data_IF_821526412847
#
_entry.id   IF_821526412847
#
_cell.length_a   1.000
_cell.length_b   1.000
_cell.length_c   1.000
_cell.angle_alpha   90.00
_cell.angle_beta   90.00
_cell.angle_gamma   90.00
#
_symmetry.space_group_name_H-M   'P 1'
#
loop_
_entity.id
_entity.type
_entity.pdbx_description
1 polymer ?
#
# COMPACT_ATOMS: atom_id res chain seq x y z
N UNK A 1 -65.83 -41.99 17.70
CA UNK A 1 -66.50 -41.44 18.80
C UNK A 1 -65.15 -41.00 20.11
N UNK A 2 -66.03 -40.16 20.30
CA UNK A 2 -64.99 -39.27 21.52
C UNK A 2 -64.31 -38.22 21.76
N UNK A 3 -65.15 -36.97 21.11
CA UNK A 3 -64.48 -36.10 21.86
C UNK A 3 -64.60 -36.02 23.44
N UNK A 4 -63.89 -35.23 24.07
CA UNK A 4 -63.48 -33.40 23.99
C UNK A 4 -62.78 -33.28 25.66
N UNK A 5 -61.71 -32.18 25.23
CA UNK A 5 -61.44 -31.09 25.85
C UNK A 5 -61.34 -31.01 27.37
N UNK A 6 -60.27 -30.52 28.28
CA UNK A 6 -60.34 -29.21 28.88
C UNK A 6 -59.25 -28.02 29.13
N UNK A 7 -59.65 -27.11 28.98
CA UNK A 7 -58.78 -25.60 28.74
C UNK A 7 -57.96 -25.43 30.03
N UNK A 8 -56.92 -24.30 29.83
CA UNK A 8 -56.79 -23.36 30.68
C UNK A 8 -55.97 -22.32 29.67
N UNK A 9 -56.45 -21.42 29.57
CA UNK A 9 -56.05 -19.88 29.35
C UNK A 9 -55.32 -19.26 30.54
N UNK A 10 -54.56 -18.77 30.40
CA UNK A 10 -54.28 -16.83 30.49
C UNK A 10 -52.88 -16.49 31.01
N UNK A 11 -52.33 -15.53 30.26
CA UNK A 11 -51.97 -14.05 30.41
C UNK A 11 -50.26 -13.79 31.17
N UNK A 12 -48.99 -13.76 30.41
CA UNK A 12 -48.91 -12.77 30.84
C UNK A 12 -47.73 -12.43 29.24
N UNK A 13 -47.65 -10.86 28.53
CA UNK A 13 -47.34 -10.69 27.76
C UNK A 13 -45.56 -9.70 28.18
N UNK A 14 -44.98 -9.75 27.02
CA UNK A 14 -44.10 -8.58 26.90
C UNK A 14 -42.41 -8.78 26.60
N UNK A 15 -41.70 -9.22 25.73
CA UNK A 15 -40.88 -7.57 25.44
C UNK A 15 -40.59 -8.09 23.71
N UNK A 16 -40.91 -6.80 22.91
CA UNK A 16 -40.46 -6.77 21.72
C UNK A 16 -39.25 -6.31 22.16
N UNK A 17 -38.40 -7.62 20.45
CA UNK A 17 -36.68 -7.18 20.44
C UNK A 17 -37.00 -7.33 18.89
N UNK A 18 -36.77 -6.17 18.47
CA UNK A 18 -36.95 -5.52 16.77
C UNK A 18 -35.27 -5.64 16.36
N UNK A 19 -34.94 -7.01 15.91
CA UNK A 19 -33.90 -6.72 15.33
C UNK A 19 -34.05 -7.64 13.91
N UNK A 20 -34.29 -6.98 12.72
CA UNK A 20 -34.50 -7.03 11.26
C UNK A 20 -32.95 -7.51 10.83
N UNK A 21 -32.67 -8.69 10.94
CA UNK A 21 -31.27 -9.17 10.41
C UNK A 21 -31.93 -9.78 9.24
N UNK A 22 -31.80 -8.98 8.16
CA UNK A 22 -32.21 -9.78 6.29
C UNK A 22 -31.55 -10.88 6.15
N UNK A 23 -32.06 -12.06 5.40
CA UNK A 23 -31.26 -13.12 4.80
C UNK A 23 -30.28 -12.49 3.80
N UNK A 24 -29.35 -12.54 4.12
CA UNK A 24 -28.54 -12.46 3.24
C UNK A 24 -28.31 -13.09 2.15
N UNK A 25 -29.08 -12.92 0.85
CA UNK A 25 -29.30 -13.44 -0.65
C UNK A 25 -27.80 -14.16 -1.15
N UNK A 26 -27.42 -14.76 -0.97
CA UNK A 26 -26.22 -15.47 -2.16
C UNK A 26 -26.14 -14.48 -3.36
N UNK A 27 -25.75 -13.38 -2.93
CA UNK A 27 -24.69 -12.60 -3.85
C UNK A 27 -23.77 -12.92 -4.42
N UNK A 28 -23.46 -13.92 -5.62
CA UNK A 28 -22.12 -14.34 -6.52
C UNK A 28 -21.30 -13.25 -6.54
N UNK A 29 -20.40 -13.17 -6.19
CA UNK A 29 -19.47 -12.20 -6.42
C UNK A 29 -19.65 -11.02 -7.89
N UNK A 30 -19.56 -9.65 -7.37
CA UNK A 30 -19.23 -9.08 -8.82
C UNK A 30 -17.75 -9.17 -8.88
N UNK A 31 -17.69 -9.97 -9.37
CA UNK A 31 -15.95 -10.37 -10.60
C UNK A 31 -16.65 -9.94 -11.52
N UNK A 32 -16.74 -8.03 -11.88
CA UNK A 32 -16.73 -8.08 -13.19
C UNK A 32 -15.43 -6.60 -12.96
N UNK A 33 -14.36 -7.10 -12.86
CA UNK A 33 -12.86 -6.40 -13.14
C UNK A 33 -13.06 -5.55 -14.51
N UNK A 34 -13.66 -4.44 -14.14
CA UNK A 34 -13.52 -2.85 -15.26
C UNK A 34 -11.86 -3.11 -15.59
N UNK A 35 -11.39 -3.09 -16.46
CA UNK A 35 -10.36 -3.56 -17.23
C UNK A 35 -10.23 -2.04 -17.99
N UNK A 36 -8.94 -1.37 -17.41
CA UNK A 36 -7.54 -0.78 -18.19
C UNK A 36 -6.93 -1.15 -17.96
N UNK A 37 -6.35 -1.51 -19.46
CA UNK A 37 -5.07 -1.49 -19.84
C UNK A 37 -4.67 -2.79 -19.07
N UNK A 38 -5.11 -4.34 -19.33
CA UNK A 38 -4.25 -5.39 -19.18
C UNK A 38 -3.84 -5.95 -18.05
N UNK A 39 -3.78 -5.51 -16.97
CA UNK A 39 -4.25 -5.67 -15.69
C UNK A 39 -5.68 -5.41 -15.10
N UNK A 40 -6.38 -6.91 -14.59
CA UNK A 40 -7.71 -6.52 -13.68
C UNK A 40 -7.08 -5.77 -12.08
N UNK A 41 -7.58 -4.72 -12.38
CA UNK A 41 -7.75 -2.92 -11.68
C UNK A 41 -8.42 -4.23 -10.09
N UNK A 42 -7.75 -4.09 -9.04
CA UNK A 42 -8.70 -4.17 -7.97
C UNK A 42 -9.47 -2.81 -7.23
N UNK A 43 -10.35 -3.33 -7.22
CA UNK A 43 -11.37 -2.19 -6.81
C UNK A 43 -11.08 -2.23 -4.71
N UNK A 44 -11.03 -0.75 -4.26
CA UNK A 44 -11.03 -1.43 -3.05
C UNK A 44 -12.22 -0.10 -2.34
N UNK A 45 -13.28 -0.64 -2.07
CA UNK A 45 -14.57 0.18 -1.45
C UNK A 45 -13.83 1.24 -0.31
N UNK A 46 -14.44 2.14 0.46
CA UNK A 46 -14.65 2.90 0.76
C UNK A 46 -15.03 2.33 2.08
N UNK A 47 -13.64 2.48 3.20
CA UNK A 47 -13.66 2.56 4.36
C UNK A 47 -13.58 0.71 4.26
N UNK A 48 -12.97 0.09 3.07
CA UNK A 48 -12.39 -1.45 2.60
C UNK A 48 -10.97 -1.72 2.70
N UNK A 49 -10.41 -2.83 3.08
CA UNK A 49 -9.27 -3.54 2.50
C UNK A 49 -9.05 -4.77 1.67
N UNK A 50 -8.18 -4.90 0.81
CA UNK A 50 -7.79 -6.14 0.28
C UNK A 50 -6.39 -6.66 0.62
N UNK A 51 -6.18 -7.95 0.68
CA UNK A 51 -5.16 -8.20 0.93
C UNK A 51 -4.02 -8.71 -0.09
N UNK A 52 -3.05 -8.18 -0.49
CA UNK A 52 -2.24 -8.12 -1.62
C UNK A 52 -1.58 -9.67 -1.95
N UNK A 53 -2.22 -10.41 -1.27
CA UNK A 53 -1.21 -11.52 -1.62
C UNK A 53 -2.60 -12.85 -2.17
N UNK A 54 -3.68 -12.35 -2.21
CA UNK A 54 -5.10 -13.26 -2.89
C UNK A 54 -5.31 -12.19 -4.67
N UNK A 55 -4.83 -11.06 -4.21
CA UNK A 55 -5.63 -9.67 -5.17
C UNK A 55 -4.80 -9.95 -6.35
N UNK A 56 -5.18 -9.73 -7.82
CA UNK A 56 -4.56 -9.38 -8.52
C UNK A 56 -3.53 -10.30 -9.67
N UNK A 57 -2.75 -10.51 -10.70
CA UNK A 57 -1.93 -11.17 -11.54
C UNK A 57 -0.44 -11.54 -10.81
N UNK A 58 -0.58 -11.00 -9.13
CA UNK A 58 0.92 -10.94 -8.73
C UNK A 58 0.48 -11.03 -7.40
N UNK A 59 -0.27 -11.91 -6.73
CA UNK A 59 -1.27 -12.01 -5.47
C UNK A 59 0.02 -13.11 -4.75
N UNK A 60 0.83 -14.23 -5.41
CA UNK A 60 1.99 -15.11 -5.04
C UNK A 60 2.83 -14.95 -4.87
N UNK A 61 3.38 -13.87 -5.57
CA UNK A 61 4.93 -12.94 -5.16
C UNK A 61 4.42 -11.39 -4.39
N UNK A 62 3.30 -10.87 -3.94
CA UNK A 62 2.78 -9.99 -3.10
C UNK A 62 2.49 -10.61 -1.83
N UNK A 63 3.09 -9.21 -0.58
CA UNK A 63 2.09 -9.35 0.31
C UNK A 63 1.97 -7.81 0.85
N UNK A 64 0.94 -7.52 1.58
CA UNK A 64 0.60 -6.37 2.69
C UNK A 64 -0.88 -6.37 2.36
N UNK A 65 -1.28 -5.20 2.35
CA UNK A 65 -2.81 -4.92 2.70
C UNK A 65 -2.75 -3.48 1.75
N UNK A 66 -3.67 -3.44 1.15
CA UNK A 66 -4.63 -1.87 0.81
C UNK A 66 -5.68 -2.11 1.46
N UNK A 67 -5.94 -0.44 1.80
CA UNK A 67 -6.91 -0.18 2.40
C UNK A 67 -7.28 1.19 2.09
N UNK A 68 -8.63 1.79 2.19
CA UNK A 68 -9.04 3.05 1.35
C UNK A 68 -9.89 3.76 2.52
N UNK A 69 -9.70 4.80 2.70
CA UNK A 69 -10.49 6.07 3.13
C UNK A 69 -10.89 7.01 2.61
N UNK A 70 -12.12 7.41 1.71
CA UNK A 70 -12.04 8.34 0.92
C UNK A 70 -11.37 8.33 -0.06
N UNK A 71 -10.74 9.34 -0.19
CA UNK A 71 -9.69 9.38 -1.54
C UNK A 71 -8.51 8.80 -1.41
N UNK A 72 -8.05 8.51 0.11
CA UNK A 72 -7.09 7.99 0.49
C UNK A 72 -6.82 7.04 0.40
N UNK A 73 -5.64 6.18 -0.35
CA UNK A 73 -5.23 4.71 0.04
C UNK A 73 -4.22 4.59 0.69
N UNK A 74 -4.09 3.74 1.37
CA UNK A 74 -2.73 3.15 2.34
C UNK A 74 -2.66 2.05 2.23
N UNK A 75 -1.54 1.65 2.18
CA UNK A 75 -0.91 0.42 1.93
C UNK A 75 0.19 0.18 2.62
N UNK A 76 -0.18 -0.81 3.52
CA UNK A 76 0.71 -1.48 4.67
C UNK A 76 1.41 -2.83 4.46
N UNK A 77 2.49 -2.78 4.66
CA UNK A 77 3.63 -3.69 4.65
C UNK A 77 3.45 -4.78 2.85
N UNK A 78 3.89 -3.55 2.95
CA UNK A 78 4.14 -4.36 1.07
C UNK A 78 5.49 -4.65 1.14
N UNK A 79 5.48 -5.74 0.38
CA UNK A 79 6.40 -6.74 0.11
C UNK A 79 6.36 -7.58 -0.94
N UNK A 80 7.47 -8.15 -1.71
CA UNK A 80 7.14 -9.15 -2.66
C UNK A 80 8.47 -9.57 -3.11
N UNK A 81 8.30 -10.99 -3.43
CA UNK A 81 9.47 -11.59 -3.12
C UNK A 81 9.05 -13.30 -3.64
N UNK A 82 9.49 -14.48 -3.63
CA UNK A 82 9.47 -15.67 -4.70
C UNK A 82 8.95 -16.23 -2.62
N UNK A 83 7.50 -16.78 -2.86
CA UNK A 83 7.63 -18.22 -1.79
C UNK A 83 7.96 -19.43 -2.49
N UNK A 84 8.92 -20.01 -2.20
CA UNK A 84 9.65 -21.64 -2.47
C UNK A 84 8.78 -22.19 -1.69
N UNK A 85 7.94 -22.67 -1.58
CA UNK A 85 7.37 -23.95 -0.99
C UNK A 85 8.07 -24.25 0.27
N UNK A 86 7.79 -23.57 1.64
CA UNK A 86 8.19 -24.60 2.73
C UNK A 86 7.02 -24.69 3.87
N UNK A 87 7.24 -25.03 4.97
CA UNK A 87 6.23 -25.40 6.04
C UNK A 87 5.22 -23.88 6.52
N UNK A 88 6.20 -22.66 6.10
CA UNK A 88 5.24 -21.33 6.42
C UNK A 88 5.40 -20.48 5.15
N UNK A 89 4.23 -20.82 4.42
CA UNK A 89 4.05 -19.76 3.37
C UNK A 89 3.50 -17.84 4.05
N UNK A 90 3.60 -17.88 4.88
CA UNK A 90 3.96 -16.36 5.45
C UNK A 90 5.45 -15.64 5.04
N UNK A 91 6.54 -16.07 5.19
CA UNK A 91 7.38 -15.72 4.73
C UNK A 91 8.49 -15.66 3.43
N UNK A 92 9.10 -15.05 3.09
CA UNK A 92 9.87 -15.01 1.63
C UNK A 92 10.99 -15.95 1.49
N UNK A 93 10.66 -17.30 1.19
CA UNK A 93 12.55 -17.91 0.65
C UNK A 93 13.18 -16.59 -0.02
N UNK A 94 13.07 -15.57 -0.88
CA UNK A 94 14.02 -15.17 -1.35
C UNK A 94 13.48 -13.59 -1.47
N UNK A 95 13.90 -12.70 -0.80
CA UNK A 95 12.96 -11.05 -0.97
C UNK A 95 13.47 -10.43 -2.06
N UNK A 96 12.61 -9.67 -3.15
CA UNK A 96 13.06 -9.44 -4.33
C UNK A 96 14.18 -7.89 -3.91
N UNK A 97 14.77 -7.97 -4.90
CA UNK A 97 15.47 -6.42 -5.33
C UNK A 97 14.98 -5.57 -5.49
N UNK A 98 14.03 -5.61 -6.60
CA UNK A 98 13.19 -4.50 -6.53
C UNK A 98 11.57 -4.89 -6.90
N UNK A 99 10.78 -3.71 -6.48
CA UNK A 99 9.31 -4.11 -6.16
C UNK A 99 8.27 -3.25 -7.09
N UNK A 100 7.73 -3.28 -7.44
CA UNK A 100 6.54 -2.52 -8.31
C UNK A 100 5.31 -2.51 -7.81
N UNK A 101 5.09 -1.20 -8.05
CA UNK A 101 3.29 -1.16 -7.49
C UNK A 101 2.23 -0.11 -8.55
N UNK A 102 1.42 -0.44 -8.96
CA UNK A 102 0.59 0.28 -9.82
C UNK A 102 -0.21 1.29 -8.77
N UNK A 103 -0.76 2.50 -8.84
CA UNK A 103 -1.58 3.05 -8.15
C UNK A 103 -3.23 2.94 -8.95
N UNK A 104 -2.56 2.94 -9.69
CA UNK A 104 -4.42 2.96 -10.86
C UNK A 104 -5.01 1.55 -10.43
N UNK A 105 -4.23 0.30 -10.36
CA UNK A 105 -4.73 -0.87 -10.43
C UNK A 105 -4.86 -1.60 -8.99
N UNK A 106 -3.88 -1.14 -7.73
CA UNK A 106 -3.88 -1.27 -6.15
C UNK A 106 -3.32 -2.71 -6.20
N UNK A 107 -2.44 -2.80 -7.31
CA UNK A 107 -1.71 -4.34 -7.15
C UNK A 107 0.08 -4.35 -7.25
N UNK A 108 0.70 -4.98 -6.63
CA UNK A 108 2.01 -5.34 -7.01
C UNK A 108 2.31 -5.65 -8.05
N UNK A 109 3.40 -5.63 -8.77
CA UNK A 109 4.15 -6.12 -9.93
C UNK A 109 5.42 -7.40 -10.22
N UNK A 110 5.28 -7.32 -11.10
CA UNK A 110 7.06 -7.94 -11.22
C UNK A 110 7.90 -7.40 -12.77
N UNK A 111 9.15 -7.77 -12.68
CA UNK A 111 9.56 -6.71 -13.98
C UNK A 111 9.51 -7.45 -14.96
N UNK A 112 9.47 -8.94 -14.84
CA UNK A 112 8.97 -9.85 -16.37
C UNK A 112 8.25 -9.41 -17.24
N UNK A 113 7.20 -8.39 -16.62
CA UNK A 113 6.19 -8.32 -17.62
C UNK A 113 5.76 -6.93 -17.53
N UNK A 114 7.68 -5.70 -17.18
CA UNK A 114 7.02 -4.45 -17.09
C UNK A 114 7.02 -3.71 -18.23
N UNK A 115 6.63 -4.58 -19.78
CA UNK A 115 6.70 -4.02 -20.85
C UNK A 115 5.50 -3.88 -21.57
N UNK A 116 4.94 -4.80 -20.74
CA UNK A 116 3.33 -5.14 -21.09
C UNK A 116 2.30 -4.58 -19.87
N UNK A 117 2.70 -4.23 -18.43
CA UNK A 117 1.98 -3.97 -17.49
C UNK A 117 2.59 -2.96 -17.30
N UNK A 118 1.84 -1.70 -17.25
CA UNK A 118 2.72 -0.01 -16.82
C UNK A 118 2.49 -0.08 -14.99
N UNK A 119 3.56 -0.41 -14.48
CA UNK A 119 3.59 0.10 -13.16
C UNK A 119 3.42 1.93 -12.92
N UNK A 120 3.42 1.76 -11.66
CA UNK A 120 3.70 3.49 -11.37
C UNK A 120 4.90 3.77 -10.13
N UNK A 121 5.40 2.96 -9.47
CA UNK A 121 6.06 2.81 -8.90
C UNK A 121 7.21 2.24 -8.76
N UNK A 122 8.37 2.35 -8.99
CA UNK A 122 9.59 1.02 -8.53
C UNK A 122 9.89 1.83 -7.05
N UNK A 123 10.44 0.62 -6.04
CA UNK A 123 11.13 0.46 -5.43
C UNK A 123 12.65 -0.63 -5.38
N UNK A 124 13.59 -0.03 -5.03
CA UNK A 124 14.75 -0.88 -4.99
C UNK A 124 14.73 -1.24 -3.55
N UNK A 125 15.09 -2.62 -2.89
CA UNK A 125 15.19 -3.46 -1.60
C UNK A 125 16.13 -4.00 -1.18
N UNK A 126 16.36 -4.21 0.18
CA UNK A 126 17.36 -4.86 1.01
C UNK A 126 18.63 -4.20 1.24
N UNK A 127 19.45 -3.44 0.21
CA UNK A 127 20.54 -2.44 0.58
C UNK A 127 20.15 -1.04 0.51
N UNK A 128 19.41 -0.11 -0.72
CA UNK A 128 19.04 1.05 -1.08
C UNK A 128 17.62 1.30 -0.83
N UNK A 129 16.63 2.03 -0.52
CA UNK A 129 15.56 2.69 0.09
C UNK A 129 14.85 3.01 -1.22
N UNK A 130 15.85 3.22 -2.84
CA UNK A 130 15.51 4.16 -3.47
C UNK A 130 14.17 3.89 -4.45
N UNK A 131 13.43 5.05 -4.61
CA UNK A 131 12.11 5.29 -5.00
C UNK A 131 11.84 5.64 -6.60
N UNK A 132 11.17 5.07 -7.82
CA UNK A 132 11.38 6.14 -9.11
C UNK A 132 9.66 5.90 -9.68
N UNK A 133 9.37 6.59 -10.09
CA UNK A 133 8.51 6.66 -11.14
C UNK A 133 8.47 5.72 -12.45
N UNK A 134 8.26 4.70 -12.30
CA UNK A 134 8.54 3.19 -13.21
C UNK A 134 7.50 3.51 -14.43
N UNK A 135 7.21 4.27 -14.86
CA UNK A 135 6.40 4.68 -16.26
C UNK A 135 6.95 5.37 -17.38
N UNK A 136 7.14 5.13 -18.36
CA UNK A 136 7.12 6.54 -19.58
C UNK A 136 6.13 7.60 -19.08
N UNK A 137 5.07 7.10 -18.68
CA UNK A 137 3.84 8.48 -18.55
C UNK A 137 4.29 9.02 -17.20
N UNK A 138 4.91 8.75 -16.36
CA UNK A 138 5.57 9.79 -15.57
C UNK A 138 6.43 10.28 -15.31
N UNK A 139 6.64 11.09 -14.30
CA UNK A 139 8.11 12.13 -13.69
C UNK A 139 8.48 11.91 -12.20
N UNK A 140 9.14 11.44 -11.32
CA UNK A 140 8.96 12.06 -10.15
C UNK A 140 9.62 13.55 -9.75
N UNK A 141 8.98 13.94 -8.60
CA UNK A 141 9.04 15.30 -8.07
C UNK A 141 8.47 14.83 -6.64
N UNK A 142 8.78 15.90 -5.73
CA UNK A 142 8.63 15.94 -4.67
C UNK A 142 7.76 17.40 -4.48
N UNK A 143 7.43 17.57 -2.73
CA UNK A 143 7.08 19.00 -2.02
C UNK A 143 6.88 18.17 -1.33
N UNK A 144 7.99 19.32 -0.22
CA UNK A 144 8.14 19.46 1.42
C UNK A 144 7.06 19.69 2.34
N UNK A 145 6.02 19.31 1.82
CA UNK A 145 4.56 19.65 2.95
C UNK A 145 4.06 18.24 2.73
N UNK A 146 2.96 18.30 4.16
CA UNK A 146 2.34 17.25 4.87
C UNK A 146 2.03 16.29 3.73
N UNK A 147 1.36 15.12 3.52
CA UNK A 147 0.27 14.80 2.44
C UNK A 147 -0.73 14.80 2.32
N UNK A 148 -1.86 15.47 3.44
CA UNK A 148 -2.66 16.32 3.43
C UNK A 148 -3.09 17.42 2.72
N UNK A 149 -1.89 18.04 2.86
CA UNK A 149 -1.74 19.50 2.37
C UNK A 149 -0.99 19.27 1.09
N UNK A 150 -0.52 18.83 0.62
CA UNK A 150 0.13 18.73 -0.97
C UNK A 150 -0.52 18.47 -1.83
N UNK A 151 -0.70 19.31 -2.86
CA UNK A 151 -1.29 19.26 -4.09
C UNK A 151 -0.39 19.43 -5.32
N UNK A 152 0.89 19.27 -5.29
CA UNK A 152 1.66 19.21 -6.59
C UNK A 152 1.30 20.58 -7.26
N UNK A 153 1.10 21.77 -6.92
CA UNK A 153 1.48 23.05 -7.59
C UNK A 153 2.47 23.49 -7.32
N UNK A 154 3.49 23.19 -6.51
CA UNK A 154 4.88 23.72 -7.00
C UNK A 154 5.71 22.55 -6.11
N UNK A 155 6.60 22.32 -7.02
CA UNK A 155 7.17 20.72 -6.91
C UNK A 155 8.65 21.18 -7.10
N UNK A 156 9.41 20.08 -6.96
CA UNK A 156 10.76 20.24 -7.02
C UNK A 156 11.08 18.82 -7.71
N UNK A 157 12.04 18.74 -8.96
CA UNK A 157 12.06 17.76 -10.11
C UNK A 157 12.90 16.66 -9.00
N UNK A 158 12.92 15.01 -8.89
CA UNK A 158 13.63 14.21 -8.54
C UNK A 158 14.97 14.03 -9.29
N UNK A 159 15.89 14.31 -8.85
CA UNK A 159 17.63 14.39 -9.29
C UNK A 159 17.61 12.95 -10.06
N UNK A 160 18.09 13.01 -11.65
CA UNK A 160 17.88 11.36 -11.91
C UNK A 160 16.83 10.71 -12.10
N UNK A 161 15.46 11.11 -12.13
CA UNK A 161 14.35 10.74 -11.90
C UNK A 161 14.04 9.76 -10.45
N UNK A 162 14.96 9.81 -9.53
CA UNK A 162 14.64 8.51 -8.33
C UNK A 162 14.87 9.76 -7.08
N UNK A 163 14.05 9.48 -5.95
CA UNK A 163 14.43 9.85 -4.44
C UNK A 163 15.10 8.36 -3.63
N UNK A 164 16.23 9.25 -2.70
CA UNK A 164 16.52 7.67 -2.71
C UNK A 164 17.16 8.41 -0.75
N UNK A 165 18.24 8.50 -0.28
CA UNK A 165 18.37 8.72 0.72
C UNK A 165 18.39 10.63 0.83
N UNK A 166 17.76 11.45 1.54
CA UNK A 166 18.11 12.61 2.12
C UNK A 166 18.97 13.14 3.05
N UNK A 167 19.04 12.44 4.18
CA UNK A 167 20.24 12.83 4.90
C UNK A 167 20.89 11.15 6.14
N UNK A 168 22.59 11.17 5.68
CA UNK A 168 23.04 10.77 6.65
C UNK A 168 23.32 11.36 7.65
N UNK A 169 23.01 10.37 8.82
CA UNK A 169 23.18 11.11 10.03
C UNK A 169 24.28 9.70 10.92
N UNK A 170 25.00 10.58 11.88
CA UNK A 170 26.14 9.42 12.40
C UNK A 170 25.61 9.86 14.22
N UNK A 171 24.61 9.38 14.57
CA UNK A 171 23.47 10.23 15.92
C UNK A 171 23.00 11.20 15.84
N UNK A 172 23.41 12.51 16.30
CA UNK A 172 23.55 13.70 15.96
C UNK A 172 23.50 14.51 14.92
N UNK A 173 24.74 14.18 14.46
CA UNK A 173 25.95 14.64 13.28
C UNK A 173 25.32 14.37 11.82
N UNK A 174 25.00 15.49 11.25
CA UNK A 174 24.87 15.31 9.84
C UNK A 174 25.91 14.79 8.60
N UNK A 175 25.83 13.79 8.42
CA UNK A 175 27.21 13.36 7.86
C UNK A 175 27.35 13.63 6.35
N UNK A 176 26.36 13.83 5.79
CA UNK A 176 26.01 13.97 4.38
C UNK A 176 24.35 14.00 3.53
N UNK A 177 24.00 15.42 3.11
CA UNK A 177 22.76 15.55 2.21
C UNK A 177 22.88 15.52 0.90
N UNK A 178 21.75 15.13 0.71
CA UNK A 178 20.92 14.45 -0.26
C UNK A 178 19.51 14.70 -1.12
N UNK A 179 19.04 14.31 -1.87
CA UNK A 179 17.71 14.42 -2.09
C UNK A 179 16.87 13.14 -2.12
N UNK A 180 16.43 13.00 -1.16
CA UNK A 180 15.73 11.83 -1.26
C UNK A 180 14.45 11.31 -0.29
N UNK A 181 13.65 10.70 0.22
CA UNK A 181 12.73 10.25 1.06
C UNK A 181 12.86 9.90 2.40
N UNK A 182 14.16 9.81 2.45
CA UNK A 182 14.03 9.18 4.27
C UNK A 182 15.74 9.41 4.40
N UNK A 183 15.69 9.35 5.87
CA UNK A 183 16.52 9.46 6.37
C UNK A 183 17.37 8.84 7.00
N UNK A 184 18.75 8.17 7.02
CA UNK A 184 19.82 6.98 7.45
C UNK A 184 20.67 7.06 8.24
N UNK A 185 20.48 6.75 9.69
CA UNK A 185 21.46 6.98 10.65
C UNK A 185 22.62 5.56 10.62
N UNK A 186 23.70 5.88 10.52
CA UNK A 186 24.88 5.06 10.26
C UNK A 186 25.35 4.57 11.42
N UNK A 187 25.11 5.01 12.53
CA UNK A 187 25.12 4.31 13.95
C UNK A 187 24.27 3.31 14.33
N UNK A 188 23.07 3.48 14.06
CA UNK A 188 22.31 2.48 14.25
C UNK A 188 21.97 1.53 12.84
N UNK A 189 22.14 2.45 11.82
CA UNK A 189 21.96 1.72 10.85
C UNK A 189 20.26 1.45 10.45
N UNK A 190 19.54 2.68 11.18
CA UNK A 190 18.07 2.89 10.99
C UNK A 190 17.38 4.06 9.92
N UNK A 191 16.57 3.52 9.30
CA UNK A 191 15.85 4.22 8.06
C UNK A 191 14.85 5.27 8.76
N UNK A 192 14.58 6.47 8.92
CA UNK A 192 13.33 7.22 8.80
C UNK A 192 12.88 7.81 7.47
N UNK A 193 11.79 7.92 7.37
CA UNK A 193 11.31 8.81 6.64
C UNK A 193 11.19 10.51 6.66
N UNK A 194 11.59 10.97 5.54
CA UNK A 194 12.36 12.62 5.67
C UNK A 194 10.86 13.24 5.87
N UNK A 195 10.59 14.24 6.46
CA UNK A 195 9.36 14.65 6.90
C UNK A 195 9.58 16.41 6.93
N UNK A 196 8.76 17.05 6.68
CA UNK A 196 7.37 16.83 5.89
C UNK A 196 8.14 16.29 4.18
N UNK A 197 7.59 15.45 3.78
CA UNK A 197 7.74 15.23 2.28
C UNK A 197 6.35 14.07 1.67
N UNK A 198 6.31 15.09 0.40
CA UNK A 198 5.24 14.15 -0.21
C UNK A 198 5.63 14.13 -1.64
N UNK A 199 6.02 12.78 -2.23
CA UNK A 199 6.44 12.80 -3.60
C UNK A 199 5.00 12.71 -4.30
N UNK A 200 5.23 13.49 -5.69
CA UNK A 200 4.03 13.98 -6.57
C UNK A 200 4.89 13.34 -7.86
N UNK A 201 3.73 12.52 -8.67
CA UNK A 201 3.93 12.14 -10.13
C UNK A 201 3.29 13.01 -10.96
N UNK A 202 3.78 13.69 -11.73
CA UNK A 202 3.29 13.94 -12.79
C UNK A 202 3.55 13.49 -14.20
N UNK A 203 2.14 13.81 -15.03
CA UNK A 203 2.09 13.19 -16.15
C UNK A 203 3.01 14.06 -17.02
N UNK A 204 3.96 12.86 -17.76
CA UNK A 204 5.22 13.24 -18.29
C UNK A 204 4.89 14.41 -19.33
N UNK A 205 3.72 13.96 -20.05
CA UNK A 205 3.77 15.24 -21.08
C UNK A 205 3.13 16.69 -21.30
N UNK A 206 1.68 16.46 -19.87
CA UNK A 206 1.39 17.77 -19.49
C UNK A 206 2.17 18.37 -18.48
N UNK A 207 2.50 17.99 -17.77
CA UNK A 207 3.50 18.30 -16.65
C UNK A 207 2.24 18.61 -15.01
N UNK A 208 1.38 18.23 -15.25
CA UNK A 208 0.11 17.92 -14.51
C UNK A 208 0.20 17.09 -13.37
N UNK A 209 -0.01 17.55 -12.14
CA UNK A 209 0.36 16.37 -10.79
C UNK A 209 -1.17 15.73 -11.08
N UNK A 210 -0.74 14.59 -10.72
CA UNK A 210 -1.75 13.19 -11.14
C UNK A 210 -2.04 12.60 -9.75
N UNK A 211 -0.61 12.37 -9.45
CA UNK A 211 -0.83 11.26 -7.69
C UNK A 211 -0.21 11.88 -6.73
N UNK A 212 0.01 12.10 -6.16
CA UNK A 212 0.71 12.15 -4.55
C UNK A 212 1.19 10.91 -3.31
N UNK A 213 2.00 10.96 -3.41
CA UNK A 213 2.49 9.50 -2.59
C UNK A 213 2.70 9.92 -1.19
N UNK A 214 3.30 9.58 -0.36
CA UNK A 214 3.61 9.52 1.37
C UNK A 214 4.30 8.37 1.60
N UNK A 215 5.34 8.33 2.06
CA UNK A 215 6.31 7.11 2.55
C UNK A 215 6.66 7.16 4.19
N UNK A 216 6.25 6.23 5.03
CA UNK A 216 6.03 6.26 6.04
C UNK A 216 6.88 5.48 6.55
N UNK A 217 7.36 3.97 6.27
CA UNK A 217 8.37 3.36 6.88
C UNK A 217 8.76 2.19 5.72
N UNK A 218 9.72 1.48 5.76
CA UNK A 218 10.23 0.53 5.29
C UNK A 218 10.32 -0.47 6.19
N UNK A 219 9.69 -0.70 7.21
CA UNK A 219 9.79 -1.43 8.47
C UNK A 219 8.83 -2.39 8.65
N UNK A 220 8.36 -3.76 8.37
CA UNK A 220 7.05 -4.61 8.69
C UNK A 220 6.73 -3.77 10.35
N UNK A 221 5.27 -3.38 10.02
CA UNK A 221 4.26 -2.66 10.62
C UNK A 221 4.72 -1.43 11.36
N UNK A 222 5.54 -1.42 9.96
CA UNK A 222 5.86 0.79 9.96
C UNK A 222 7.11 1.13 11.12
N UNK A 223 7.79 -0.13 12.03
CA UNK A 223 8.36 0.08 13.33
C UNK A 223 9.76 -0.71 12.74
N UNK A 224 11.03 -0.53 13.44
CA UNK A 224 11.68 -0.97 13.36
C UNK A 224 11.97 -2.20 14.43
N UNK A 225 12.07 -3.22 14.16
CA UNK A 225 12.20 -4.42 14.93
C UNK A 225 13.27 -4.65 16.17
N UNK A 226 14.17 -3.84 16.36
CA UNK A 226 15.40 -3.28 16.88
C UNK A 226 15.71 -1.99 17.10
N UNK A 227 16.29 -1.21 18.01
CA UNK A 227 17.14 0.38 17.84
C UNK A 227 18.12 0.22 17.04
N UNK A 228 18.78 -0.68 16.61
CA UNK A 228 19.86 -1.01 15.57
C UNK A 228 19.88 -1.81 14.71
N UNK A 229 20.52 -2.23 13.46
CA UNK A 229 20.69 -3.22 12.78
C UNK A 229 18.90 -3.70 12.67
N UNK A 230 18.18 -3.19 12.38
CA UNK A 230 16.70 -3.67 12.38
C UNK A 230 16.69 -4.98 11.51
N UNK A 231 15.86 -5.65 11.27
CA UNK A 231 15.81 -6.95 9.87
C UNK A 231 15.30 -7.34 9.86
N UNK A 232 13.76 -6.55 9.78
CA UNK A 232 12.33 -6.61 9.42
C UNK A 232 11.93 -5.58 8.34
N UNK A 233 12.71 -5.69 7.50
CA UNK A 233 12.99 -4.90 6.09
C UNK A 233 13.48 -5.60 4.60
N UNK A 234 13.10 -5.08 3.54
CA UNK A 234 11.86 -4.18 3.15
C UNK A 234 10.29 -4.28 3.26
N UNK A 235 9.36 -3.52 4.01
CA UNK A 235 8.31 -3.71 4.07
C UNK A 235 7.78 -2.36 3.99
N UNK A 236 7.55 -1.71 2.53
CA UNK A 236 6.94 -0.26 2.49
C UNK A 236 5.54 -0.06 2.92
N UNK A 237 5.04 0.77 3.92
CA UNK A 237 4.13 1.47 4.31
C UNK A 237 4.22 2.68 3.53
N UNK A 238 3.12 2.94 2.64
CA UNK A 238 3.00 4.17 1.95
C UNK A 238 1.44 4.64 1.73
N UNK A 239 0.85 6.00 1.98
CA UNK A 239 -0.27 6.20 1.52
C UNK A 239 -0.24 6.79 0.13
N UNK A 240 -1.30 7.46 -0.71
CA UNK A 240 -1.30 7.78 -1.53
C UNK A 240 -3.09 8.00 -2.35
N UNK A 241 -2.92 9.24 -3.46
CA UNK A 241 -4.04 9.74 -3.56
C UNK A 241 -3.97 10.73 -5.25
N UNK A 242 -4.83 9.86 -5.54
CA UNK A 242 -5.01 10.71 -6.85
C UNK A 242 -5.38 12.47 -6.59
N UNK A 243 -4.70 13.32 -7.76
CA UNK A 243 -4.49 14.87 -7.76
C UNK A 243 -5.58 15.49 -9.06
#
# INVERSE_FOLDING_TARGET
MKTLRFSAALLVAGTIALFSSCQKDDVTTPNSGLTVGGGLAVTVPDGGSIDLSVAGPYASKTKGTVSRSGSVYTVTNFAQGTVTAPADSTQWSNVASTYYFNLATNVGGDSVNATTVSYTLRFTGSANGDIYAYSSTYTLNYQDTAFATAKGVTTIAAPGGKLGTNNIYMGAVLVSAGTGWYDYDISSHIVTAHQPRTLILKDRTTGKAVWKVSITSIYSNSTPNASSSATNYPYYNFQYQAL
#
